data_IF_868821268724
#
_entry.id   IF_868821268724
#
_cell.length_a   1.000
_cell.length_b   1.000
_cell.length_c   1.000
_cell.angle_alpha   90.00
_cell.angle_beta   90.00
_cell.angle_gamma   90.00
#
_symmetry.space_group_name_H-M   'P 1'
#
loop_
_entity.id
_entity.type
_entity.pdbx_description
1 polymer ?
#
# COMPACT_ATOMS: atom_id res chain seq x y z
N UNK A 1 35.49 25.73 -58.74
CA UNK A 1 34.84 26.31 -57.42
C UNK A 1 33.85 26.72 -56.81
N UNK A 2 32.75 26.20 -56.00
CA UNK A 2 33.30 25.54 -55.10
C UNK A 2 31.59 25.41 -54.20
N UNK A 3 31.12 24.06 -54.23
CA UNK A 3 30.17 23.49 -53.87
C UNK A 3 29.26 24.42 -53.04
N UNK A 4 28.22 23.70 -52.69
CA UNK A 4 27.08 23.31 -51.38
C UNK A 4 25.51 22.86 -51.39
N UNK A 5 25.74 21.33 -51.60
CA UNK A 5 24.30 20.84 -51.74
C UNK A 5 24.37 20.63 -49.99
N UNK A 6 23.20 20.76 -49.51
CA UNK A 6 22.71 20.73 -48.25
C UNK A 6 21.31 19.42 -48.41
N UNK A 7 22.45 18.27 -48.07
CA UNK A 7 21.47 17.33 -47.98
C UNK A 7 20.76 17.10 -46.60
N UNK A 8 19.40 17.53 -46.40
CA UNK A 8 18.68 17.05 -45.13
C UNK A 8 18.67 16.02 -44.96
N UNK A 9 19.32 15.46 -43.87
CA UNK A 9 18.96 14.01 -43.81
C UNK A 9 17.94 14.00 -42.53
N UNK A 10 17.01 13.25 -42.96
CA UNK A 10 15.75 12.95 -42.54
C UNK A 10 16.41 11.74 -41.62
N UNK A 11 17.10 11.71 -40.27
CA UNK A 11 17.03 10.94 -39.23
C UNK A 11 15.92 9.85 -39.28
N UNK A 12 15.54 8.92 -39.53
CA UNK A 12 13.94 8.26 -38.94
C UNK A 12 14.28 8.05 -37.58
N UNK A 13 13.55 8.46 -36.73
CA UNK A 13 13.18 8.35 -35.58
C UNK A 13 12.95 7.14 -35.69
N UNK A 14 13.92 6.06 -34.85
CA UNK A 14 13.35 4.97 -34.52
C UNK A 14 11.94 4.60 -33.64
N UNK A 15 11.22 3.90 -34.34
CA UNK A 15 9.55 4.17 -33.77
C UNK A 15 9.79 2.71 -32.50
N UNK A 16 10.34 2.97 -31.34
CA UNK A 16 10.35 1.75 -29.98
C UNK A 16 9.09 1.54 -30.24
N UNK A 17 8.66 0.18 -30.87
CA UNK A 17 7.75 -1.23 -30.84
C UNK A 17 7.37 -0.84 -29.41
N UNK A 18 6.22 0.33 -29.21
CA UNK A 18 5.15 -0.05 -27.99
C UNK A 18 4.86 -1.17 -27.53
N UNK A 19 4.65 -2.08 -26.37
CA UNK A 19 4.43 -3.33 -26.45
C UNK A 19 2.99 -3.39 -26.27
N UNK A 20 2.14 -4.11 -27.23
CA UNK A 20 0.90 -3.76 -27.82
C UNK A 20 0.26 -4.82 -25.87
N UNK A 21 0.58 -4.06 -24.79
CA UNK A 21 -0.45 -4.71 -23.39
C UNK A 21 -2.02 -4.01 -23.84
N UNK A 22 -2.95 -4.79 -24.27
CA UNK A 22 -4.65 -4.12 -24.22
C UNK A 22 -4.67 -3.62 -23.16
N UNK A 23 -5.01 -2.07 -23.26
CA UNK A 23 -5.35 -1.54 -22.03
C UNK A 23 -6.79 -1.49 -21.85
N UNK A 24 -7.42 -2.31 -20.97
CA UNK A 24 -8.50 -3.01 -20.33
C UNK A 24 -9.13 -1.99 -19.53
N UNK A 25 -10.53 -1.58 -20.05
CA UNK A 25 -11.32 -0.74 -18.85
C UNK A 25 -11.95 -1.75 -17.43
N UNK A 26 -11.57 -1.13 -16.52
CA UNK A 26 -12.47 -1.96 -15.39
C UNK A 26 -13.95 -1.80 -15.40
N UNK A 27 -14.55 -2.75 -15.17
CA UNK A 27 -15.77 -3.38 -15.34
C UNK A 27 -16.72 -2.81 -13.77
N UNK A 28 -17.65 -2.10 -14.09
CA UNK A 28 -18.76 -1.57 -12.84
C UNK A 28 -19.60 -3.12 -12.85
N UNK A 29 -19.04 -3.84 -12.04
CA UNK A 29 -19.74 -5.28 -11.58
C UNK A 29 -20.70 -5.61 -10.41
N UNK A 30 -20.57 -4.29 -9.37
CA UNK A 30 -21.16 -4.17 -7.98
C UNK A 30 -20.78 -2.49 -7.86
N UNK A 31 -22.29 -2.65 -7.04
CA UNK A 31 -22.66 -0.91 -6.82
C UNK A 31 -21.72 -0.79 -5.26
N UNK A 32 -21.37 -1.79 -4.28
CA UNK A 32 -21.20 -1.42 -3.05
C UNK A 32 -19.71 -0.16 -3.01
N UNK A 33 -20.10 0.38 -1.88
CA UNK A 33 -18.92 1.29 -1.88
C UNK A 33 -17.48 1.19 -2.02
N UNK A 34 -16.95 0.34 -1.27
CA UNK A 34 -15.80 -0.23 -1.33
C UNK A 34 -15.11 -0.72 -3.20
N UNK A 35 -16.04 -1.07 -3.78
CA UNK A 35 -16.29 -1.51 -5.09
C UNK A 35 -16.30 -0.09 -5.57
N UNK A 36 -17.08 0.92 -5.31
CA UNK A 36 -17.25 1.92 -6.47
C UNK A 36 -15.77 2.80 -6.59
N UNK A 37 -15.30 2.84 -4.96
CA UNK A 37 -14.02 3.40 -5.01
C UNK A 37 -13.05 2.89 -5.29
N UNK A 38 -12.61 1.89 -5.40
CA UNK A 38 -11.62 0.57 -6.13
C UNK A 38 -12.05 0.89 -8.27
N UNK A 39 -13.02 0.90 -8.24
CA UNK A 39 -13.58 1.20 -10.00
C UNK A 39 -13.02 2.50 -10.69
N UNK A 40 -13.50 3.43 -9.57
CA UNK A 40 -13.05 4.87 -9.51
C UNK A 40 -11.86 4.96 -9.94
N UNK A 41 -11.06 4.34 -8.80
CA UNK A 41 -9.37 4.59 -9.00
C UNK A 41 -9.06 4.24 -10.41
N UNK A 42 -9.35 2.67 -10.43
CA UNK A 42 -8.74 1.90 -11.88
C UNK A 42 -8.97 2.63 -13.35
N UNK A 43 -10.53 3.31 -12.95
CA UNK A 43 -11.20 4.35 -14.32
C UNK A 43 -10.23 4.96 -14.64
N UNK A 44 -9.80 6.00 -13.66
CA UNK A 44 -8.96 7.34 -13.73
C UNK A 44 -7.23 6.56 -14.18
N UNK A 45 -6.68 4.99 -14.03
CA UNK A 45 -5.84 4.74 -14.72
C UNK A 45 -5.59 4.10 -15.81
N UNK A 46 -6.72 3.97 -16.16
CA UNK A 46 -7.30 3.30 -17.08
C UNK A 46 -7.66 4.74 -18.54
N UNK A 47 -8.21 5.62 -17.94
CA UNK A 47 -7.74 6.82 -19.03
C UNK A 47 -6.81 7.78 -18.79
N UNK A 48 -5.73 7.82 -18.06
CA UNK A 48 -4.62 7.94 -18.53
C UNK A 48 -3.79 7.60 -18.58
N UNK A 49 -3.93 6.14 -18.84
CA UNK A 49 -2.82 5.23 -20.16
C UNK A 49 -3.30 5.30 -21.33
N UNK A 50 -4.86 5.25 -21.78
CA UNK A 50 -5.07 6.14 -22.91
C UNK A 50 -5.02 7.18 -23.46
N UNK A 51 -4.55 8.16 -22.54
CA UNK A 51 -4.73 9.22 -22.84
C UNK A 51 -2.82 9.66 -23.41
N UNK A 52 -1.94 8.81 -22.32
CA UNK A 52 -0.54 8.37 -22.89
C UNK A 52 -0.41 7.69 -24.31
N UNK A 53 -1.20 6.78 -24.39
CA UNK A 53 -0.89 6.23 -25.89
C UNK A 53 -1.67 6.86 -26.71
N UNK A 54 -2.48 7.47 -26.77
CA UNK A 54 -3.10 8.49 -27.76
C UNK A 54 -2.15 9.64 -28.18
N UNK A 55 -1.66 9.99 -27.03
CA UNK A 55 -0.43 11.16 -27.38
C UNK A 55 0.75 10.49 -28.28
N UNK A 56 1.30 9.14 -28.08
CA UNK A 56 2.39 8.77 -28.97
C UNK A 56 1.97 7.83 -29.61
N UNK A 57 0.51 7.69 -30.19
CA UNK A 57 -0.01 6.73 -31.57
C UNK A 57 -0.74 8.14 -32.59
N UNK A 58 -1.10 9.26 -32.04
CA UNK A 58 -1.71 10.11 -32.81
C UNK A 58 -3.34 9.75 -32.66
N UNK A 59 -3.76 8.40 -32.06
CA UNK A 59 -5.03 8.30 -32.56
C UNK A 59 -5.82 8.97 -31.14
N UNK A 60 -7.34 8.91 -31.95
CA UNK A 60 -8.32 9.76 -31.73
C UNK A 60 -8.69 9.39 -30.42
N UNK A 61 -8.47 10.11 -29.05
CA UNK A 61 -8.93 9.77 -27.82
C UNK A 61 -10.39 9.52 -27.20
N UNK A 62 -11.60 9.91 -28.06
CA UNK A 62 -13.09 9.70 -28.17
C UNK A 62 -13.16 8.07 -28.84
N UNK A 63 -12.14 7.30 -29.71
CA UNK A 63 -12.46 6.56 -30.10
C UNK A 63 -11.74 5.12 -29.58
N UNK A 64 -10.60 5.74 -28.74
CA UNK A 64 -10.04 4.97 -28.21
C UNK A 64 -10.02 4.48 -25.96
N UNK A 65 -11.20 5.30 -25.91
CA UNK A 65 -11.79 5.34 -24.90
C UNK A 65 -12.92 4.52 -24.59
N UNK A 66 -13.06 3.54 -24.10
CA UNK A 66 -14.87 2.37 -24.10
C UNK A 66 -15.37 3.77 -22.81
N UNK A 67 -16.39 3.48 -23.21
CA UNK A 67 -17.16 4.38 -22.60
C UNK A 67 -17.77 3.56 -20.82
N UNK A 68 -18.45 4.18 -20.18
CA UNK A 68 -18.82 3.96 -18.74
C UNK A 68 -20.47 2.69 -19.13
N UNK A 69 -20.52 3.18 -19.78
CA UNK A 69 -21.75 2.18 -20.07
C UNK A 69 -21.86 1.12 -20.56
N UNK A 70 -20.78 0.91 -21.88
CA UNK A 70 -19.86 0.02 -22.24
C UNK A 70 -18.97 -0.93 -21.54
N UNK A 71 -18.45 -0.73 -20.23
CA UNK A 71 -17.47 -0.67 -19.35
C UNK A 71 -18.70 -1.31 -18.24
N UNK A 72 -20.40 -1.14 -17.98
CA UNK A 72 -21.20 -1.95 -17.12
C UNK A 72 -21.43 -3.13 -17.37
N UNK A 73 -21.71 -3.88 -16.38
CA UNK A 73 -22.68 -4.67 -16.37
C UNK A 73 -23.85 -4.63 -16.91
N UNK A 74 -24.79 -5.02 -18.12
CA UNK A 74 -25.62 -4.78 -18.65
C UNK A 74 -26.88 -4.94 -17.66
N UNK A 75 -26.90 -6.17 -16.92
CA UNK A 75 -28.18 -6.07 -16.14
C UNK A 75 -28.28 -5.18 -15.04
N UNK A 76 -27.07 -5.16 -14.42
CA UNK A 76 -26.76 -4.39 -12.85
C UNK A 76 -27.35 -2.88 -13.77
N UNK A 77 -26.99 -2.44 -14.53
CA UNK A 77 -27.01 -0.98 -15.14
C UNK A 77 -28.55 -1.04 -15.98
N UNK A 78 -29.07 -1.71 -16.29
CA UNK A 78 -30.64 -2.50 -16.47
C UNK A 78 -31.66 -2.10 -15.50
N UNK A 79 -31.07 -2.63 -14.41
CA UNK A 79 -31.84 -2.76 -13.53
C UNK A 79 -31.42 -1.20 -12.52
N UNK A 80 -30.63 -0.38 -12.48
CA UNK A 80 -30.53 0.82 -11.88
C UNK A 80 -31.28 1.98 -12.72
N UNK A 81 -31.11 1.92 -14.24
CA UNK A 81 -32.40 2.93 -14.71
C UNK A 81 -33.65 2.57 -14.26
N UNK A 82 -34.26 1.58 -14.21
CA UNK A 82 -35.24 1.20 -14.00
C UNK A 82 -36.15 1.50 -12.51
N UNK A 83 -35.09 1.04 -11.49
CA UNK A 83 -35.34 1.13 -9.89
C UNK A 83 -35.03 2.47 -9.16
N UNK A 84 -33.53 2.56 -9.68
CA UNK A 84 -33.39 4.24 -9.49
C UNK A 84 -33.15 5.31 -9.65
N UNK A 85 -32.85 5.23 -11.04
CA UNK A 85 -32.63 6.34 -12.17
C UNK A 85 -33.71 7.08 -13.08
N UNK A 86 -35.03 5.75 -12.55
CA UNK A 86 -36.04 6.40 -13.45
C UNK A 86 -35.94 6.80 -14.78
N UNK A 87 -35.37 5.86 -15.81
CA UNK A 87 -34.80 6.28 -17.22
C UNK A 87 -34.77 4.38 -17.59
N UNK A 88 -33.89 4.59 -19.21
CA UNK A 88 -33.89 3.40 -19.92
C UNK A 88 -32.33 3.23 -20.04
N UNK A 89 -31.77 2.40 -20.28
CA UNK A 89 -30.34 2.22 -20.88
C UNK A 89 -29.89 3.37 -22.21
N UNK A 90 -31.27 3.02 -22.94
CA UNK A 90 -31.03 3.94 -23.81
C UNK A 90 -31.02 5.62 -23.87
N UNK A 91 -31.37 6.01 -23.27
CA UNK A 91 -31.74 7.21 -22.37
C UNK A 91 -30.48 8.09 -21.71
N UNK A 92 -29.98 6.94 -21.19
CA UNK A 92 -29.08 7.62 -19.63
C UNK A 92 -27.84 8.19 -20.89
N UNK A 93 -26.99 9.03 -20.60
CA UNK A 93 -25.86 9.50 -20.86
C UNK A 93 -24.95 9.14 -19.97
N UNK A 94 -23.09 8.88 -20.39
CA UNK A 94 -22.56 8.63 -19.62
C UNK A 94 -22.31 9.72 -18.33
N UNK A 95 -22.41 11.04 -18.41
CA UNK A 95 -21.94 12.10 -17.11
C UNK A 95 -22.85 11.98 -16.04
N UNK A 96 -24.55 11.22 -16.89
CA UNK A 96 -25.67 10.62 -15.69
C UNK A 96 -24.71 9.17 -15.35
N UNK A 97 -24.67 8.40 -15.64
CA UNK A 97 -24.19 7.48 -14.93
C UNK A 97 -23.24 7.79 -14.06
N UNK A 98 -22.13 8.55 -14.85
CA UNK A 98 -20.74 8.58 -13.62
C UNK A 98 -21.23 9.46 -12.46
N UNK A 99 -22.14 10.41 -12.90
CA UNK A 99 -22.72 11.39 -11.40
C UNK A 99 -23.70 10.68 -10.43
N UNK A 100 -24.03 9.42 -11.06
CA UNK A 100 -25.11 8.58 -10.16
C UNK A 100 -23.83 8.10 -9.37
N UNK A 101 -23.06 6.99 -10.05
CA UNK A 101 -22.07 6.59 -9.00
C UNK A 101 -21.60 7.38 -8.36
N UNK A 102 -21.08 8.58 -8.80
CA UNK A 102 -20.08 9.37 -7.54
C UNK A 102 -21.02 10.43 -6.29
N UNK A 103 -22.29 9.61 -6.61
CA UNK A 103 -23.90 10.27 -5.64
C UNK A 103 -23.16 8.88 -4.74
N UNK A 104 -23.24 7.82 -4.80
CA UNK A 104 -23.52 6.61 -4.17
C UNK A 104 -21.73 6.53 -3.72
N UNK A 105 -20.73 7.28 -4.20
CA UNK A 105 -19.45 7.42 -3.43
C UNK A 105 -19.70 8.34 -2.68
N UNK A 106 -20.36 9.47 -2.71
CA UNK A 106 -20.19 10.89 -2.07
C UNK A 106 -20.98 10.58 -0.82
N UNK A 107 -22.22 9.89 -0.66
CA UNK A 107 -22.94 9.14 0.56
C UNK A 107 -22.57 8.36 1.85
N UNK A 108 -22.98 8.76 3.37
CA UNK A 108 -23.07 8.00 3.85
C UNK A 108 -23.72 6.85 3.73
N UNK A 109 -22.86 5.77 3.30
CA UNK A 109 -23.19 4.27 3.32
C UNK A 109 -24.39 3.98 4.69
N UNK A 110 -26.09 3.72 3.54
CA UNK A 110 -27.19 3.56 3.86
C UNK A 110 -27.88 4.24 4.36
N UNK A 111 -28.12 6.16 4.75
CA UNK A 111 -28.29 6.91 5.57
C UNK A 111 -28.12 6.35 7.20
N UNK A 112 -27.05 5.17 7.65
CA UNK A 112 -27.19 4.71 9.05
C UNK A 112 -26.16 5.94 9.91
N UNK A 113 -26.20 5.95 10.53
CA UNK A 113 -25.77 7.28 11.72
C UNK A 113 -24.24 6.31 12.14
N UNK A 114 -23.46 6.16 11.09
CA UNK A 114 -22.19 5.97 11.71
C UNK A 114 -21.85 6.13 12.58
N UNK A 115 -20.90 5.03 13.71
CA UNK A 115 -19.82 5.13 14.69
C UNK A 115 -18.80 5.65 14.24
N UNK A 116 -18.15 6.97 13.53
CA UNK A 116 -17.04 7.34 12.88
C UNK A 116 -15.94 6.91 14.08
N UNK A 117 -16.09 7.28 15.15
CA UNK A 117 -15.03 6.86 16.18
C UNK A 117 -14.75 5.03 16.43
N UNK A 118 -15.95 3.70 16.15
CA UNK A 118 -15.45 3.22 15.51
C UNK A 118 -15.08 2.25 14.68
N UNK A 119 -15.10 3.15 13.32
CA UNK A 119 -14.94 2.70 12.43
C UNK A 119 -13.13 2.79 12.16
N UNK A 120 -12.70 3.77 12.49
CA UNK A 120 -11.41 4.47 12.88
C UNK A 120 -10.71 3.65 13.86
N UNK A 121 -11.33 3.32 14.73
CA UNK A 121 -10.99 2.58 15.87
C UNK A 121 -10.49 0.73 15.52
N UNK A 122 -10.84 0.49 14.69
CA UNK A 122 -10.97 -0.89 13.77
C UNK A 122 -9.70 -1.02 13.16
N UNK A 123 -9.60 0.21 12.36
CA UNK A 123 -8.99 0.05 10.72
C UNK A 123 -7.56 1.19 11.01
N UNK A 124 -7.62 2.29 11.51
CA UNK A 124 -6.90 3.08 11.41
C UNK A 124 -5.12 2.71 12.48
N UNK A 125 -4.37 2.54 11.74
CA UNK A 125 -3.62 1.82 12.19
C UNK A 125 -1.75 2.50 12.26
N UNK A 126 -0.91 2.59 12.11
CA UNK A 126 0.77 3.26 11.84
C UNK A 126 1.07 1.67 12.01
N UNK A 127 1.77 1.34 10.58
CA UNK A 127 2.29 0.10 10.49
C UNK A 127 3.42 0.29 10.89
N UNK A 128 4.14 -0.09 11.86
CA UNK A 128 5.46 -0.10 12.81
C UNK A 128 6.28 -1.11 11.96
N UNK A 129 5.95 -2.04 11.07
CA UNK A 129 7.01 -2.58 10.61
C UNK A 129 7.25 -2.12 9.05
N UNK A 130 7.26 -1.31 8.77
CA UNK A 130 7.35 -0.01 7.86
C UNK A 130 8.78 0.70 8.47
N UNK A 131 10.08 -0.13 7.79
CA UNK A 131 11.29 0.81 8.59
C UNK A 131 12.06 2.19 8.14
N UNK A 132 11.22 2.48 6.88
CA UNK A 132 11.23 3.74 6.26
C UNK A 132 10.27 4.86 6.79
N UNK A 133 10.56 5.01 7.90
CA UNK A 133 9.69 6.11 8.66
C UNK A 133 8.65 7.30 7.65
N UNK A 134 9.48 8.06 6.94
CA UNK A 134 8.59 9.18 5.88
C UNK A 134 7.24 7.98 5.27
N UNK A 135 7.85 7.16 4.59
CA UNK A 135 6.65 6.10 4.00
C UNK A 135 5.63 5.41 4.96
N UNK A 136 6.11 5.10 5.85
CA UNK A 136 5.45 4.89 6.86
C UNK A 136 4.27 6.72 7.64
N UNK A 137 4.35 6.92 7.93
CA UNK A 137 3.65 8.38 7.95
C UNK A 137 2.78 8.65 6.48
N UNK A 138 3.64 8.42 5.30
CA UNK A 138 2.42 9.51 4.63
C UNK A 138 1.28 7.52 4.48
N UNK A 139 1.65 6.29 4.48
CA UNK A 139 1.06 5.01 4.15
C UNK A 139 -0.06 5.52 5.17
N UNK A 140 -0.08 6.00 6.80
CA UNK A 140 -0.60 5.81 7.43
C UNK A 140 -1.79 7.21 6.93
N UNK A 141 -2.04 7.95 6.57
CA UNK A 141 -2.28 9.31 6.36
C UNK A 141 -3.22 8.90 4.83
N UNK A 142 -2.70 8.13 4.21
CA UNK A 142 -3.14 7.88 3.02
C UNK A 142 -4.30 6.70 2.96
N UNK A 143 -3.99 5.50 4.32
CA UNK A 143 -5.21 4.59 5.13
C UNK A 143 -6.33 5.47 5.43
N UNK A 144 -6.44 6.70 6.55
CA UNK A 144 -7.11 7.81 6.92
C UNK A 144 -8.00 8.34 5.45
N UNK A 145 -7.80 8.35 4.44
CA UNK A 145 -8.50 8.79 3.08
C UNK A 145 -8.89 7.50 2.38
N UNK A 146 -8.34 6.40 2.49
CA UNK A 146 -9.22 5.43 1.94
C UNK A 146 -9.88 4.67 3.35
N UNK A 147 -10.14 4.53 4.22
CA UNK A 147 -11.23 4.68 5.13
C UNK A 147 -12.69 5.57 5.08
N UNK A 148 -12.25 7.00 4.85
CA UNK A 148 -12.97 8.16 4.34
C UNK A 148 -14.04 7.65 3.29
N UNK A 149 -13.33 7.49 2.16
CA UNK A 149 -13.77 7.08 0.92
C UNK A 149 -14.58 5.83 0.83
N UNK A 150 -13.95 4.54 1.45
CA UNK A 150 -15.20 3.28 1.62
C UNK A 150 -15.95 3.17 2.52
N UNK A 151 -16.37 4.11 3.01
CA UNK A 151 -17.26 4.34 4.71
C UNK A 151 -18.36 5.99 4.05
N UNK A 152 -18.40 6.26 2.63
CA UNK A 152 -18.97 7.51 2.67
C UNK A 152 -18.78 8.56 2.97
N UNK A 153 -17.91 8.76 3.59
CA UNK A 153 -17.66 9.90 4.95
C UNK A 153 -16.98 11.12 3.56
N UNK A 154 -16.82 11.03 2.45
CA UNK A 154 -15.60 11.87 1.84
C UNK A 154 -16.33 13.17 1.61
N UNK A 155 -17.53 13.61 1.70
CA UNK A 155 -18.08 14.91 1.51
C UNK A 155 -18.48 15.50 3.15
N UNK A 156 -19.17 14.65 4.61
CA UNK A 156 -18.42 15.01 5.69
C UNK A 156 -17.37 15.50 6.19
N UNK A 157 -16.20 15.19 5.47
CA UNK A 157 -14.45 14.71 6.11
C UNK A 157 -14.10 16.66 4.92
N UNK A 158 -15.26 16.79 3.48
CA UNK A 158 -14.30 18.40 3.01
C UNK A 158 -14.82 19.66 3.48
N UNK A 159 -15.57 19.52 4.82
CA UNK A 159 -16.11 20.71 5.56
C UNK A 159 -14.92 20.87 6.40
N UNK A 160 -14.89 22.21 6.70
CA UNK A 160 -14.11 22.56 7.70
C UNK A 160 -14.11 21.94 8.97
N UNK A 161 -15.51 21.05 9.43
CA UNK A 161 -15.36 20.62 10.60
C UNK A 161 -14.86 19.40 11.17
N UNK A 162 -15.18 19.06 9.29
CA UNK A 162 -14.71 17.65 9.10
C UNK A 162 -13.06 17.76 8.49
N UNK A 163 -12.39 18.51 8.21
CA UNK A 163 -11.00 18.73 8.36
C UNK A 163 -10.08 18.14 9.83
N UNK A 164 -11.26 19.39 10.56
CA UNK A 164 -10.93 19.27 12.36
C UNK A 164 -10.92 18.05 12.54
N UNK A 165 -12.05 17.22 12.32
CA UNK A 165 -12.31 15.65 13.15
C UNK A 165 -11.17 14.60 12.07
N UNK A 166 -10.70 14.89 11.20
CA UNK A 166 -9.49 14.27 10.00
C UNK A 166 -8.74 14.17 11.01
N UNK A 167 -8.23 15.36 11.57
CA UNK A 167 -7.09 15.62 12.83
C UNK A 167 -7.09 15.20 13.62
N UNK A 168 -8.49 15.13 14.23
CA UNK A 168 -8.88 14.61 16.06
C UNK A 168 -8.40 13.04 15.75
N UNK A 169 -9.06 12.64 14.56
CA UNK A 169 -8.73 11.21 14.74
C UNK A 169 -7.41 10.71 14.08
N UNK A 170 -6.52 11.17 12.95
CA UNK A 170 -5.34 11.01 12.94
C UNK A 170 -4.57 11.20 13.98
N UNK A 171 -4.77 12.17 14.98
CA UNK A 171 -4.18 12.06 15.99
C UNK A 171 -4.23 10.96 17.00
N UNK A 172 -5.71 10.78 17.64
CA UNK A 172 -5.86 9.59 18.85
C UNK A 172 -5.29 8.53 17.86
N UNK A 173 -5.09 8.44 17.23
CA UNK A 173 -4.65 6.85 16.23
C UNK A 173 -3.00 7.17 16.01
N UNK A 174 -2.30 7.94 16.36
CA UNK A 174 -0.65 8.04 15.97
C UNK A 174 0.08 6.91 16.65
N UNK A 175 0.90 6.16 16.15
CA UNK A 175 1.97 5.00 16.94
C UNK A 175 3.32 5.33 16.57
N UNK A 176 4.18 4.94 17.46
CA UNK A 176 4.18 4.82 18.93
C UNK A 176 3.10 6.09 19.77
N UNK A 177 2.83 5.53 21.01
CA UNK A 177 2.76 6.99 21.64
C UNK A 177 3.02 7.70 22.02
N UNK A 178 4.73 6.99 22.19
CA UNK A 178 5.81 8.41 22.42
C UNK A 178 5.47 9.77 21.27
N UNK A 179 5.23 8.96 19.78
CA UNK A 179 4.87 9.78 18.94
C UNK A 179 3.37 10.60 19.33
N UNK A 180 2.84 10.32 19.36
CA UNK A 180 1.18 10.70 19.82
C UNK A 180 1.68 11.88 20.81
N UNK A 181 2.30 11.56 22.11
CA UNK A 181 2.23 12.25 22.70
C UNK A 181 3.47 13.55 23.09
N UNK A 182 4.27 13.71 22.01
CA UNK A 182 5.46 14.34 21.43
C UNK A 182 4.43 15.50 20.04
N UNK A 183 3.34 15.03 19.46
CA UNK A 183 2.97 15.69 18.44
C UNK A 183 1.73 16.20 19.33
N UNK A 184 1.06 15.86 20.45
CA UNK A 184 0.30 16.77 20.93
C UNK A 184 1.18 17.63 21.93
N UNK A 185 1.66 17.39 22.56
CA UNK A 185 2.74 18.77 23.28
C UNK A 185 3.47 19.83 22.38
N UNK A 186 3.68 19.65 21.26
CA UNK A 186 4.24 20.56 20.62
C UNK A 186 3.08 21.30 19.84
N UNK A 187 1.67 20.86 19.63
CA UNK A 187 0.68 21.82 19.42
C UNK A 187 -0.37 22.21 20.33
N UNK A 188 0.65 21.94 21.74
CA UNK A 188 -0.41 22.67 22.78
C UNK A 188 0.84 23.93 23.39
N UNK A 189 2.25 23.72 23.01
CA UNK A 189 2.84 25.08 23.50
C UNK A 189 3.30 25.18 22.41
N UNK A 190 3.33 25.10 20.95
CA UNK A 190 3.87 25.90 20.08
C UNK A 190 2.56 26.60 18.94
N UNK A 191 1.78 25.69 18.39
CA UNK A 191 1.24 25.83 17.38
C UNK A 191 -0.37 25.91 17.21
N UNK A 192 -1.20 26.89 18.48
CA UNK A 192 -2.47 26.40 18.67
C UNK A 192 -3.79 26.10 17.50
N UNK A 193 -3.04 27.61 16.54
CA UNK A 193 -4.05 27.60 15.32
C UNK A 193 -4.18 26.40 14.27
N UNK A 194 -2.98 25.81 13.98
CA UNK A 194 -2.92 24.75 13.42
C UNK A 194 -3.50 23.29 13.57
N UNK A 195 -3.95 23.42 14.44
CA UNK A 195 -4.55 22.12 15.27
C UNK A 195 -5.34 21.81 13.84
N UNK A 196 -5.98 22.29 13.27
CA UNK A 196 -6.91 22.13 11.89
C UNK A 196 -6.56 22.15 10.50
N UNK A 197 -5.37 22.16 10.55
CA UNK A 197 -4.40 22.03 9.19
C UNK A 197 -3.90 20.66 8.98
N UNK A 198 -4.17 20.16 8.01
CA UNK A 198 -3.73 18.50 7.78
C UNK A 198 -2.33 18.51 7.35
N UNK A 199 -2.05 19.63 6.62
CA UNK A 199 -1.26 19.31 5.89
C UNK A 199 -0.07 19.89 6.64
N UNK A 200 0.34 20.69 8.06
CA UNK A 200 0.79 21.15 8.74
C UNK A 200 0.79 19.93 9.61
N UNK A 201 0.19 19.16 10.24
CA UNK A 201 -0.02 18.22 11.01
C UNK A 201 0.78 16.76 9.99
N UNK A 202 0.69 16.59 8.98
CA UNK A 202 1.79 15.61 8.37
C UNK A 202 3.01 16.09 8.54
N UNK A 203 3.41 17.25 8.15
CA UNK A 203 5.12 17.75 8.47
C UNK A 203 5.03 17.64 9.83
N UNK A 204 4.46 18.15 11.23
CA UNK A 204 4.92 17.70 12.35
C UNK A 204 5.00 16.46 12.61
N UNK A 205 3.82 15.34 12.05
CA UNK A 205 3.96 14.10 12.78
C UNK A 205 5.15 13.04 11.62
N UNK A 206 5.47 13.60 10.74
CA UNK A 206 6.90 13.49 9.78
C UNK A 206 8.24 13.83 10.66
N UNK A 207 7.64 14.89 10.97
CA UNK A 207 9.26 15.50 11.91
C UNK A 207 9.28 15.10 12.97
N UNK A 208 8.65 14.69 14.13
CA UNK A 208 8.69 14.08 15.41
C UNK A 208 8.83 12.83 15.27
N UNK A 209 8.89 11.59 14.59
CA UNK A 209 8.74 10.56 14.01
C UNK A 209 10.20 10.26 13.36
N UNK A 210 10.88 11.37 12.40
CA UNK A 210 12.23 11.25 12.65
C UNK A 210 13.05 11.07 13.77
N UNK A 211 12.58 12.31 14.34
CA UNK A 211 13.05 12.67 15.34
C UNK A 211 13.54 11.41 16.68
N UNK A 212 12.35 11.01 17.18
CA UNK A 212 12.19 10.00 17.93
C UNK A 212 13.18 8.85 17.29
N UNK A 213 13.10 8.16 15.77
CA UNK A 213 14.18 6.98 15.00
C UNK A 213 15.18 8.09 15.28
N UNK A 214 16.30 9.12 15.58
CA UNK A 214 16.93 9.31 15.73
C UNK A 214 17.94 9.26 17.03
N UNK A 215 16.94 9.20 17.80
CA UNK A 215 17.18 9.27 19.40
C UNK A 215 17.25 7.91 20.03
N UNK A 216 16.14 6.39 19.14
CA UNK A 216 16.36 5.46 19.28
C UNK A 216 18.03 4.38 19.15
N UNK A 217 18.07 4.86 17.46
CA UNK A 217 19.16 4.76 16.96
C UNK A 217 20.57 5.11 17.65
N UNK A 218 20.28 6.13 18.49
CA UNK A 218 21.37 6.60 19.18
C UNK A 218 21.53 5.70 20.72
N UNK A 219 20.24 5.75 20.84
CA UNK A 219 19.82 4.99 22.51
C UNK A 219 20.72 3.10 22.12
N UNK A 220 20.44 2.73 20.99
CA UNK A 220 20.46 1.27 20.50
C UNK A 220 22.36 1.05 20.44
N UNK A 221 22.80 2.43 19.69
CA UNK A 221 24.51 2.24 19.39
C UNK A 221 24.96 1.99 21.02
N UNK A 222 24.66 2.99 21.78
CA UNK A 222 25.33 3.03 22.97
C UNK A 222 25.24 1.82 24.00
N UNK A 223 23.27 1.41 23.73
CA UNK A 223 23.79 -0.20 24.26
C UNK A 223 24.22 -1.17 23.84
N UNK A 224 24.61 -1.28 22.61
CA UNK A 224 25.84 -2.36 21.71
C UNK A 224 27.24 -2.31 22.19
N UNK A 225 27.33 -0.53 22.57
CA UNK A 225 28.57 -0.10 22.83
C UNK A 225 29.23 -1.11 24.43
N UNK A 226 28.15 -0.35 24.96
CA UNK A 226 28.15 -0.97 26.44
C UNK A 226 27.83 -2.98 26.59
N UNK A 227 27.13 -2.78 26.41
CA UNK A 227 27.23 -4.52 25.68
C UNK A 227 28.36 -5.30 25.47
N UNK A 228 29.20 -4.55 25.00
CA UNK A 228 30.42 -5.10 23.71
C UNK A 228 31.42 -5.01 24.48
N UNK A 229 31.52 -4.18 26.02
CA UNK A 229 32.04 -3.64 26.57
C UNK A 229 32.12 -4.42 28.22
N UNK A 230 30.99 -4.89 28.03
CA UNK A 230 30.59 -6.02 29.37
C UNK A 230 30.94 -7.23 28.87
N UNK A 231 30.31 -7.73 28.07
CA UNK A 231 30.84 -9.08 27.13
C UNK A 231 32.39 -9.61 27.41
N UNK A 232 33.07 -8.83 28.05
CA UNK A 232 34.90 -8.70 27.27
C UNK A 232 35.68 -9.84 26.39
N UNK A 233 35.83 -8.71 25.89
CA UNK A 233 36.58 -9.05 24.11
C UNK A 233 37.59 -9.62 25.04
N UNK A 234 37.63 -10.91 24.54
CA UNK A 234 39.14 -11.39 24.44
C UNK A 234 39.03 -11.30 23.12
N UNK A 235 40.34 -11.49 22.27
CA UNK A 235 41.56 -11.50 20.98
C UNK A 235 41.53 -12.56 21.57
N UNK A 236 40.74 -14.14 20.44
CA UNK A 236 41.73 -15.26 20.69
C UNK A 236 42.83 -14.95 19.95
N UNK A 237 43.80 -14.12 20.34
CA UNK A 237 45.51 -13.93 19.51
C UNK A 237 45.78 -14.73 20.67
N UNK A 238 46.02 -16.53 19.88
CA UNK A 238 46.74 -17.20 20.84
C UNK A 238 48.48 -17.29 19.77
N UNK A 239 49.30 -16.97 20.70
CA UNK A 239 50.39 -16.84 20.91
C UNK A 239 50.98 -17.93 20.10
N UNK A 240 52.56 -17.57 19.17
CA UNK A 240 53.62 -18.12 18.88
C UNK A 240 54.68 -17.80 18.77
N UNK A 241 55.68 -17.65 19.73
CA UNK A 241 57.03 -16.85 19.73
C UNK A 241 57.80 -18.00 18.97
N UNK A 242 58.60 -17.67 17.93
CA UNK A 242 59.80 -18.49 17.59
C UNK A 242 60.51 -19.16 16.84
N UNK A 243 61.19 -19.33 15.90
CA UNK A 243 62.31 -19.96 15.53
C UNK A 243 62.04 -20.57 13.90
N UNK A 244 62.27 -19.66 12.47
CA UNK A 244 63.22 -20.21 12.08
C UNK A 244 63.76 -21.64 11.25
N UNK A 245 63.30 -22.15 9.92
CA UNK A 245 64.31 -22.16 8.73
C UNK A 245 62.71 -22.33 6.98
N UNK A 246 63.85 -21.43 6.84
CA UNK A 246 65.00 -21.73 5.44
C UNK A 246 64.08 -22.52 4.33
N UNK A 247 63.78 -21.83 3.30
CA UNK A 247 64.67 -22.65 2.10
C UNK A 247 64.58 -24.18 1.65
N UNK A 248 63.58 -24.85 0.56
CA UNK A 248 63.96 -24.89 -0.73
C UNK A 248 62.76 -25.52 -1.59
N UNK A 249 62.41 -25.23 -2.95
CA UNK A 249 61.41 -25.82 -3.85
C UNK A 249 62.24 -27.40 -4.14
N UNK A 250 62.49 -28.01 -5.13
CA UNK A 250 60.66 -27.88 -6.37
C UNK A 250 60.05 -29.28 -6.53
N UNK A 251 58.75 -29.74 -7.28
CA UNK A 251 57.82 -30.27 -7.43
C UNK A 251 58.55 -31.30 -8.22
N UNK A 252 58.18 -32.59 -8.84
CA UNK A 252 56.74 -33.05 -8.94
C UNK A 252 56.15 -34.46 -9.30
N UNK A 253 54.82 -34.82 -9.69
CA UNK A 253 54.52 -35.96 -10.54
C UNK A 253 53.15 -36.54 -9.88
N UNK A 254 52.52 -36.87 -10.95
CA UNK A 254 51.75 -37.71 -11.50
C UNK A 254 50.09 -38.58 -10.95
N UNK A 255 49.39 -38.28 -11.74
CA UNK A 255 48.77 -39.14 -12.27
C UNK A 255 47.81 -40.24 -11.46
N UNK A 256 46.29 -40.12 -11.13
CA UNK A 256 45.88 -40.45 -12.03
C UNK A 256 44.08 -40.60 -12.15
N UNK A 257 42.78 -40.67 -12.60
CA UNK A 257 41.55 -41.18 -12.98
C UNK A 257 40.48 -40.40 -11.96
N UNK A 258 39.21 -40.26 -12.25
CA UNK A 258 38.29 -40.44 -13.04
C UNK A 258 37.04 -41.47 -12.28
N UNK A 259 36.01 -41.25 -11.84
CA UNK A 259 34.72 -41.74 -11.94
C UNK A 259 33.77 -41.23 -11.28
N UNK A 260 32.63 -40.48 -11.32
CA UNK A 260 31.63 -41.07 -12.48
C UNK A 260 30.92 -41.53 -11.88
N UNK A 261 29.33 -41.20 -11.25
CA UNK A 261 28.51 -42.33 -10.41
C UNK A 261 27.30 -41.63 -9.82
N UNK A 262 26.08 -41.30 -11.00
CA UNK A 262 25.09 -41.16 -10.79
C UNK A 262 24.27 -42.35 -10.95
N UNK A 263 22.88 -42.67 -10.44
CA UNK A 263 21.80 -42.37 -11.68
C UNK A 263 21.05 -42.57 -10.26
N UNK A 264 20.39 -41.22 -10.49
CA UNK A 264 18.47 -40.99 -10.84
C UNK A 264 17.42 -41.72 -9.97
N UNK A 265 16.61 -41.10 -9.79
CA UNK A 265 14.87 -40.62 -9.88
C UNK A 265 14.49 -42.05 -9.44
N UNK A 266 13.00 -41.32 -8.57
CA UNK A 266 11.88 -41.23 -9.33
C UNK A 266 10.66 -40.32 -8.35
N UNK A 267 9.92 -39.83 -8.84
CA UNK A 267 8.21 -39.47 -8.67
C UNK A 267 7.21 -40.38 -7.84
N UNK A 268 6.34 -39.54 -7.25
CA UNK A 268 5.35 -38.22 -7.49
C UNK A 268 4.51 -38.97 -6.36
N UNK A 269 3.99 -37.40 -5.47
CA UNK A 269 2.60 -36.81 -6.01
C UNK A 269 1.64 -37.40 -5.47
N UNK A 270 0.63 -36.21 -4.95
CA UNK A 270 -0.81 -36.49 -4.91
C UNK A 270 -1.58 -37.74 -3.88
N UNK A 271 -2.64 -37.16 -2.98
CA UNK A 271 -3.21 -35.52 -2.72
C UNK A 271 -4.33 -36.13 -1.75
N UNK A 272 -4.94 -35.01 -1.28
CA UNK A 272 -6.16 -34.57 -0.24
C UNK A 272 -6.99 -35.65 0.40
N UNK A 273 -7.71 -34.95 1.24
CA UNK A 273 -8.99 -35.36 2.19
C UNK A 273 -9.28 -35.86 3.60
N UNK A 274 -9.50 -35.14 4.33
CA UNK A 274 -9.79 -35.27 5.60
C UNK A 274 -11.54 -35.77 5.36
N UNK A 275 -12.08 -36.51 6.42
CA UNK A 275 -12.03 -36.00 8.28
C UNK A 275 -12.42 -36.92 8.80
N UNK A 276 -12.41 -37.17 10.57
CA UNK A 276 -12.99 -37.58 11.40
C UNK A 276 -12.86 -36.52 12.85
N UNK A 277 -14.24 -37.18 13.21
CA UNK A 277 -14.93 -36.48 14.69
C UNK A 277 -14.43 -37.27 16.05
N UNK A 278 -14.17 -37.20 17.21
CA UNK A 278 -14.42 -36.86 18.71
C UNK A 278 -13.12 -37.28 19.25
N UNK A 279 -13.32 -36.48 20.48
CA UNK A 279 -14.34 -36.44 21.59
C UNK A 279 -13.56 -35.38 22.63
N UNK A 280 -14.30 -34.79 23.47
CA UNK A 280 -14.18 -33.82 24.60
C UNK A 280 -13.85 -35.05 26.30
N UNK A 281 -13.80 -34.39 27.31
CA UNK A 281 -14.80 -34.89 28.22
C UNK A 281 -14.71 -33.70 29.09
N UNK A 282 -15.86 -33.17 29.62
CA UNK A 282 -16.98 -33.41 30.51
C UNK A 282 -15.88 -33.14 32.02
N UNK A 283 -16.62 -31.88 33.35
CA UNK A 283 -17.76 -31.21 33.55
C UNK A 283 -16.99 -30.97 35.07
N UNK A 284 -18.64 -29.62 34.93
CA UNK A 284 -18.43 -29.25 36.78
C UNK A 284 -18.94 -27.82 36.73
N UNK A 285 -19.93 -27.31 36.45
CA UNK A 285 -21.29 -27.31 37.46
C UNK A 285 -20.97 -25.85 37.80
N UNK A 286 -22.63 -25.73 38.02
CA UNK A 286 -22.73 -23.83 38.81
C UNK A 286 -23.64 -24.53 39.74
N UNK A 287 -23.03 -23.09 40.43
CA UNK A 287 -24.23 -23.17 41.41
C UNK A 287 -24.47 -21.92 41.87
N UNK A 288 -25.75 -21.70 41.65
CA UNK A 288 -26.50 -20.00 41.63
C UNK A 288 -26.53 -19.86 43.12
N UNK A 289 -26.81 -18.71 43.66
CA UNK A 289 -27.18 -18.32 45.22
C UNK A 289 -27.37 -17.02 45.17
N UNK A 290 -28.44 -16.08 45.36
CA UNK A 290 -28.84 -14.99 45.23
C UNK A 290 -28.81 -14.53 46.81
N UNK A 291 -28.66 -12.97 46.96
CA UNK A 291 -29.18 -12.14 48.33
C UNK A 291 -28.13 -11.96 48.80
N UNK A 292 -27.73 -11.06 49.58
CA UNK A 292 -28.68 -9.93 50.39
C UNK A 292 -27.43 -8.57 49.90
#
# INVERSE_FOLDING_TARGET
STTGDIKVSTTAATAIPVSSSSIVPPYVNDISHPALVKWKRERQEYEDAIEARCATTGEDKSKALRSVKNSFNRQLLKTLCKFEWGTTVEKITEDRIVSELDKIIGNVMNDVILDIDSIFDARLKMDLDQRDVKARVLNYFMLCDEIILENGLASAFATATGIKEKCRVLKKHLAPAALRDAVDSHLRLVDTTRKSDENALYVLVKEKALEQTKVDRLLSTRRHQSNWKNSGGKPKGGTDRGSRQKSDQPSPGKKKRKNDGQPRTVLAMKSSLTPAVKSKPRTGYFHCGKDH
#
